data_IF_391736654009
#
_entry.id   IF_391736654009
#
_cell.length_a   1.000
_cell.length_b   1.000
_cell.length_c   1.000
_cell.angle_alpha   90.00
_cell.angle_beta   90.00
_cell.angle_gamma   90.00
#
_symmetry.space_group_name_H-M   'P 1'
#
loop_
_entity.id
_entity.type
_entity.pdbx_description
1 polymer ?
#
# COMPACT_ATOMS: atom_id res chain seq x y z
N UNK A 1 3.03 -48.98 90.70
CA UNK A 1 4.87 -48.70 91.33
C UNK A 1 5.28 -47.52 90.18
N UNK A 2 5.22 -46.25 90.60
CA UNK A 2 6.40 -46.12 91.90
C UNK A 2 7.86 -46.16 90.56
N UNK A 3 8.81 -45.74 90.63
CA UNK A 3 8.85 -44.00 90.25
C UNK A 3 9.75 -43.36 89.14
N UNK A 4 9.88 -42.40 88.49
CA UNK A 4 9.61 -41.16 88.99
C UNK A 4 9.71 -39.99 88.12
N UNK A 5 9.15 -38.82 87.80
CA UNK A 5 9.38 -37.50 86.90
C UNK A 5 10.75 -37.28 87.38
N UNK A 6 11.41 -36.49 86.56
CA UNK A 6 13.03 -35.42 87.02
C UNK A 6 12.92 -34.61 85.89
N UNK A 7 12.20 -33.24 86.06
CA UNK A 7 12.66 -31.96 84.93
C UNK A 7 14.30 -31.63 85.60
N UNK A 8 15.19 -31.45 84.48
CA UNK A 8 16.21 -30.78 84.70
C UNK A 8 15.71 -29.58 83.50
N UNK A 9 16.41 -28.27 83.68
CA UNK A 9 15.91 -26.83 83.48
C UNK A 9 17.38 -26.01 82.99
N UNK A 10 16.96 -25.50 81.55
CA UNK A 10 17.62 -24.18 81.46
C UNK A 10 18.82 -24.44 80.76
N UNK A 11 18.53 -23.90 79.04
CA UNK A 11 19.62 -23.18 78.28
C UNK A 11 20.61 -24.02 77.98
N UNK A 12 20.63 -23.86 76.56
CA UNK A 12 21.84 -23.63 75.56
C UNK A 12 21.45 -23.11 74.36
N UNK A 13 22.92 -22.19 73.82
CA UNK A 13 22.10 -21.04 73.13
C UNK A 13 22.76 -21.43 71.75
N UNK A 14 21.81 -20.86 71.14
CA UNK A 14 21.86 -21.15 69.21
C UNK A 14 22.13 -22.56 68.32
N UNK A 15 20.67 -22.30 67.25
CA UNK A 15 21.40 -21.11 66.17
C UNK A 15 19.70 -21.48 65.66
N UNK A 16 19.38 -19.96 65.03
CA UNK A 16 18.89 -19.72 64.04
C UNK A 16 19.12 -20.60 62.78
N UNK A 17 18.76 -21.44 62.28
CA UNK A 17 19.20 -22.47 61.17
C UNK A 17 17.99 -21.77 59.70
N UNK A 18 18.48 -21.09 59.45
CA UNK A 18 18.52 -20.26 58.24
C UNK A 18 18.25 -21.08 57.15
N UNK A 19 17.36 -22.01 56.93
CA UNK A 19 17.13 -22.76 55.61
C UNK A 19 16.91 -22.05 54.06
N UNK A 20 18.01 -21.32 53.93
CA UNK A 20 18.02 -20.81 52.38
C UNK A 20 17.38 -21.75 51.26
N UNK A 21 15.93 -22.02 51.55
CA UNK A 21 15.45 -23.22 50.11
C UNK A 21 15.87 -21.67 49.05
N UNK A 22 16.80 -21.85 48.54
CA UNK A 22 17.38 -21.23 47.10
C UNK A 22 16.66 -22.22 45.82
N UNK A 23 15.01 -21.61 46.06
CA UNK A 23 14.11 -21.11 45.05
C UNK A 23 15.08 -20.48 43.74
N UNK A 24 15.23 -21.62 42.56
CA UNK A 24 15.70 -21.05 41.41
C UNK A 24 14.64 -20.42 40.21
N UNK A 25 14.70 -19.17 41.07
CA UNK A 25 13.76 -17.82 40.06
C UNK A 25 14.20 -18.15 38.95
N UNK A 26 13.13 -18.54 38.18
CA UNK A 26 13.56 -18.56 36.41
C UNK A 26 13.34 -16.89 36.17
N UNK A 27 13.73 -16.00 36.54
CA UNK A 27 13.58 -14.85 35.78
C UNK A 27 13.76 -14.93 34.36
N UNK A 28 12.47 -14.67 33.50
CA UNK A 28 12.46 -15.18 32.51
C UNK A 28 13.05 -13.97 31.74
N UNK A 29 13.84 -14.27 31.07
CA UNK A 29 14.92 -12.89 30.60
C UNK A 29 14.06 -11.71 29.36
N UNK A 30 14.04 -10.80 29.90
CA UNK A 30 13.06 -9.59 29.60
C UNK A 30 13.36 -9.23 28.12
N UNK A 31 11.96 -10.02 27.41
CA UNK A 31 12.19 -9.63 25.77
C UNK A 31 12.47 -8.52 25.43
N UNK A 32 13.61 -8.62 24.99
CA UNK A 32 14.13 -6.97 24.29
C UNK A 32 13.99 -6.84 23.05
N UNK A 33 13.09 -5.80 22.51
CA UNK A 33 12.39 -5.36 21.22
C UNK A 33 13.78 -4.25 20.79
N UNK A 34 13.21 -4.44 19.22
CA UNK A 34 14.23 -3.22 18.54
C UNK A 34 13.93 -1.90 18.42
N UNK A 35 14.97 -0.88 18.77
CA UNK A 35 14.35 0.64 18.01
C UNK A 35 14.32 0.68 16.45
N UNK A 36 14.35 1.94 16.35
CA UNK A 36 14.48 2.62 15.32
C UNK A 36 15.67 3.44 15.72
N UNK A 37 16.81 2.94 14.22
CA UNK A 37 18.04 3.60 14.38
C UNK A 37 18.10 4.68 12.85
N UNK A 38 17.06 4.44 11.92
CA UNK A 38 16.84 5.41 11.01
C UNK A 38 15.47 5.46 10.58
N UNK A 39 14.84 6.62 10.12
CA UNK A 39 13.43 7.08 9.51
C UNK A 39 13.41 8.33 8.76
N UNK A 40 13.47 7.88 7.24
CA UNK A 40 13.70 9.03 5.82
C UNK A 40 12.59 8.82 5.57
N UNK A 41 12.15 10.46 4.94
CA UNK A 41 11.55 10.02 3.39
C UNK A 41 12.17 9.65 2.73
N UNK A 42 11.39 8.80 1.32
CA UNK A 42 12.44 8.45 0.43
C UNK A 42 12.35 9.93 -0.43
N UNK A 43 13.74 9.69 -1.53
CA UNK A 43 14.14 11.41 -2.03
C UNK A 43 14.25 11.05 -3.49
N UNK A 44 13.34 9.67 -3.76
CA UNK A 44 13.73 9.33 -5.71
C UNK A 44 12.11 9.86 -5.95
N UNK A 45 12.12 10.12 -7.26
CA UNK A 45 10.99 10.78 -7.95
C UNK A 45 9.57 9.83 -7.43
N UNK A 46 8.51 10.64 -6.72
CA UNK A 46 7.09 9.73 -6.59
C UNK A 46 6.85 9.04 -7.50
N UNK A 47 7.10 9.27 -8.81
CA UNK A 47 5.95 8.52 -10.02
C UNK A 47 6.74 6.84 -10.19
N UNK A 48 8.20 6.85 -9.48
CA UNK A 48 9.09 5.34 -9.64
C UNK A 48 8.97 4.79 -8.57
N UNK A 49 7.72 5.06 -7.74
CA UNK A 49 7.78 4.84 -6.42
C UNK A 49 6.25 3.68 -5.91
N UNK A 50 5.76 3.16 -7.06
CA UNK A 50 4.39 2.77 -7.41
C UNK A 50 5.26 1.29 -6.81
N UNK A 51 4.61 0.60 -5.90
CA UNK A 51 4.97 -1.07 -5.03
C UNK A 51 3.54 -1.53 -5.60
N UNK A 52 3.77 -2.86 -5.10
CA UNK A 52 2.61 -3.47 -4.75
C UNK A 52 2.94 -4.54 -3.66
N UNK A 53 2.47 -5.32 -3.03
CA UNK A 53 2.21 -6.35 -1.99
C UNK A 53 3.19 -7.46 -2.67
N UNK A 54 3.10 -8.29 -1.79
CA UNK A 54 3.87 -9.69 -2.17
C UNK A 54 3.13 -10.93 -1.70
N UNK A 55 2.42 -10.31 -0.40
CA UNK A 55 1.66 -11.27 0.24
C UNK A 55 2.45 -12.16 1.36
N UNK A 56 3.65 -11.88 1.24
CA UNK A 56 4.78 -12.73 2.37
C UNK A 56 4.87 -11.75 3.98
N UNK A 57 4.14 -11.20 4.07
CA UNK A 57 4.55 -9.83 4.97
C UNK A 57 3.08 -9.50 5.34
N UNK A 58 2.58 -8.97 7.02
CA UNK A 58 1.62 -8.08 7.11
C UNK A 58 2.08 -6.69 7.11
N UNK A 59 0.70 -5.90 7.26
CA UNK A 59 0.99 -4.59 7.35
C UNK A 59 0.92 -3.95 9.00
N UNK A 60 1.50 -3.45 9.49
CA UNK A 60 1.48 -2.82 10.41
C UNK A 60 1.50 -1.48 10.94
N UNK A 61 0.82 -0.60 12.10
CA UNK A 61 1.48 0.51 12.31
C UNK A 61 2.10 1.22 12.43
N UNK A 62 3.57 0.62 12.73
CA UNK A 62 4.98 1.05 13.04
C UNK A 62 5.64 -0.34 12.83
N UNK A 63 7.00 -0.44 12.69
CA UNK A 63 8.06 -1.14 12.32
C UNK A 63 7.66 -2.41 13.12
N UNK A 64 7.25 -3.56 12.40
CA UNK A 64 5.97 -5.12 13.05
C UNK A 64 7.00 -5.57 14.28
N UNK A 65 8.40 -5.41 14.28
CA UNK A 65 9.11 -6.29 15.41
C UNK A 65 9.16 -5.34 16.79
N UNK A 66 8.18 -3.90 16.58
CA UNK A 66 8.89 -2.88 17.85
C UNK A 66 8.19 -3.16 18.81
N UNK A 67 7.97 -2.72 20.12
CA UNK A 67 7.24 -2.95 20.90
C UNK A 67 5.88 -2.38 20.82
N UNK A 68 4.41 -3.12 21.21
CA UNK A 68 3.07 -2.33 20.64
C UNK A 68 3.08 -2.03 18.95
N UNK A 69 3.99 -2.97 18.08
CA UNK A 69 3.05 -2.91 16.87
C UNK A 69 2.26 -3.14 16.93
N UNK A 70 0.94 -3.49 15.94
CA UNK A 70 -0.17 -3.62 15.63
C UNK A 70 -0.67 -3.76 14.47
N UNK A 71 -0.75 -4.87 13.68
CA UNK A 71 -1.19 -4.95 12.18
C UNK A 71 -2.69 -4.06 11.99
N UNK A 72 -2.20 -3.45 10.83
CA UNK A 72 -3.31 -2.64 10.12
C UNK A 72 -3.62 -3.91 9.16
N UNK A 73 -3.27 -4.32 8.86
CA UNK A 73 -3.76 -5.87 7.24
C UNK A 73 -2.81 -7.04 7.45
N UNK A 74 -3.48 -8.61 7.73
CA UNK A 74 -2.87 -8.98 8.06
C UNK A 74 -2.23 -10.04 6.78
N UNK A 75 -1.58 -11.10 6.66
CA UNK A 75 -0.88 -11.65 5.10
C UNK A 75 -2.56 -12.41 4.27
N UNK A 76 -3.43 -12.40 5.39
CA UNK A 76 -4.89 -13.24 4.89
C UNK A 76 -5.08 -11.88 3.72
N UNK A 77 -5.65 -10.64 4.50
CA UNK A 77 -6.15 -9.91 3.89
C UNK A 77 -5.19 -9.11 2.68
N UNK A 78 -3.77 -9.28 3.02
CA UNK A 78 -3.18 -8.73 1.69
C UNK A 78 -2.78 -9.62 0.65
N UNK A 79 -3.31 -10.86 0.37
CA UNK A 79 -3.48 -12.15 -0.21
C UNK A 79 -4.63 -11.63 -0.93
N UNK A 80 -6.12 -11.49 -0.37
CA UNK A 80 -7.32 -11.29 -0.57
C UNK A 80 -7.01 -9.75 -1.62
N UNK A 81 -6.02 -8.64 -1.25
CA UNK A 81 -6.21 -6.77 -2.02
C UNK A 81 -5.73 -7.64 -2.96
N UNK A 82 -4.52 -8.68 -3.27
CA UNK A 82 -3.70 -9.02 -4.06
C UNK A 82 -4.41 -9.67 -5.21
N UNK A 83 -5.33 -10.50 -4.59
CA UNK A 83 -6.63 -11.76 -5.87
C UNK A 83 -7.62 -10.73 -6.23
N UNK A 84 -8.20 -9.84 -5.89
CA UNK A 84 -8.84 -8.93 -6.43
C UNK A 84 -8.25 -8.02 -7.87
N UNK A 85 -7.08 -7.93 -8.03
CA UNK A 85 -6.26 -7.33 -8.82
C UNK A 85 -7.18 -6.05 -9.65
N UNK A 86 -7.22 -5.16 -8.51
CA UNK A 86 -7.69 -4.20 -8.63
C UNK A 86 -6.60 -2.71 -8.40
N UNK A 87 -6.38 -1.65 -9.20
CA UNK A 87 -5.11 -0.78 -9.63
C UNK A 87 -5.50 -0.13 -8.09
N UNK A 88 -6.92 0.56 -7.29
CA UNK A 88 -7.02 1.31 -6.41
C UNK A 88 -5.74 0.63 -5.35
N UNK A 89 -5.79 -0.89 -5.11
CA UNK A 89 -4.78 -1.88 -4.30
C UNK A 89 -3.45 -1.34 -4.41
N UNK A 90 -2.77 -0.63 -5.48
CA UNK A 90 -1.74 -0.67 -6.11
C UNK A 90 -1.07 0.52 -4.81
N UNK A 91 0.08 0.92 -3.97
CA UNK A 91 0.88 1.58 -2.84
C UNK A 91 2.30 2.39 -3.51
N UNK A 92 1.92 3.22 -3.13
CA UNK A 92 2.81 4.31 -2.99
C UNK A 92 3.99 4.25 -1.52
N UNK A 93 5.19 3.51 -1.66
CA UNK A 93 5.90 3.35 -0.99
C UNK A 93 6.17 5.38 -0.88
N UNK A 94 6.37 5.48 0.61
CA UNK A 94 6.75 7.46 0.88
C UNK A 94 7.74 7.40 2.38
N UNK A 95 8.82 6.60 2.61
CA UNK A 95 9.43 6.06 3.71
C UNK A 95 10.06 5.01 3.44
N UNK A 96 11.29 5.04 4.61
CA UNK A 96 12.13 3.95 4.87
C UNK A 96 12.87 4.06 5.95
N UNK A 97 12.50 3.26 6.92
CA UNK A 97 12.91 3.10 7.92
C UNK A 97 14.17 1.76 8.89
N UNK A 98 15.23 1.61 9.42
CA UNK A 98 15.92 1.16 9.97
C UNK A 98 15.98 0.75 11.09
N UNK A 99 15.69 -0.69 11.65
CA UNK A 99 15.25 -1.13 13.13
C UNK A 99 17.05 -1.44 13.68
N UNK A 100 17.28 -1.21 14.92
CA UNK A 100 18.64 -1.88 15.63
C UNK A 100 19.10 -3.36 15.89
N UNK A 101 18.17 -3.97 14.77
CA UNK A 101 18.52 -5.44 14.29
C UNK A 101 18.62 -5.20 12.73
N UNK A 102 18.86 -4.41 11.97
CA UNK A 102 19.06 -4.24 11.11
C UNK A 102 18.00 -4.92 10.00
N UNK A 103 16.70 -4.63 9.76
CA UNK A 103 15.65 -4.92 9.61
C UNK A 103 14.65 -3.62 8.57
N UNK A 104 14.79 -3.19 7.91
CA UNK A 104 14.08 -2.04 7.01
C UNK A 104 12.62 -2.74 6.89
N UNK A 105 12.03 -1.45 7.29
CA UNK A 105 10.82 -1.08 6.59
C UNK A 105 10.15 -0.31 6.06
N UNK A 106 9.24 -0.42 5.05
CA UNK A 106 8.88 0.71 4.07
C UNK A 106 7.60 1.35 5.01
N UNK A 107 7.36 2.62 4.52
CA UNK A 107 6.10 3.46 4.56
C UNK A 107 5.55 3.25 3.32
N UNK A 108 4.25 2.84 3.68
CA UNK A 108 3.30 2.59 2.39
C UNK A 108 1.86 3.40 2.35
N UNK A 109 0.97 3.56 1.22
CA UNK A 109 -0.16 3.47 1.52
C UNK A 109 -0.64 3.48 0.13
N UNK A 110 -2.07 2.48 0.10
CA UNK A 110 -2.68 2.39 -1.15
C UNK A 110 -3.43 3.43 -1.66
N UNK A 111 -3.70 3.41 -3.29
CA UNK A 111 -4.01 4.19 -3.82
C UNK A 111 -5.68 4.79 -3.77
N UNK A 112 -6.14 4.20 -3.21
CA UNK A 112 -7.61 4.57 -2.73
C UNK A 112 -7.36 5.03 -1.11
N UNK A 113 -6.05 5.03 -0.43
CA UNK A 113 -6.07 5.52 0.99
C UNK A 113 -6.40 4.97 1.75
N UNK A 114 -6.97 3.76 1.95
CA UNK A 114 -7.49 2.74 2.55
C UNK A 114 -7.06 2.26 3.45
N UNK A 115 -5.43 1.16 3.43
CA UNK A 115 -4.14 0.49 3.70
C UNK A 115 -3.25 1.95 3.84
N UNK A 116 -2.62 2.35 5.16
CA UNK A 116 -1.66 3.31 5.72
C UNK A 116 -0.97 2.15 6.87
N UNK A 117 0.37 2.02 6.43
CA UNK A 117 1.42 1.56 7.28
C UNK A 117 2.81 1.43 6.97
N UNK A 118 3.27 0.06 7.78
CA UNK A 118 4.50 -0.20 7.86
C UNK A 118 5.05 -1.64 7.37
N UNK A 119 5.54 -1.80 6.44
CA UNK A 119 5.81 -2.65 5.68
C UNK A 119 7.16 -3.39 5.57
N UNK A 120 7.08 -4.49 5.85
CA UNK A 120 8.45 -5.62 6.39
C UNK A 120 9.84 -5.30 4.63
N UNK A 121 10.41 -4.44 4.92
CA UNK A 121 11.50 -4.67 3.62
C UNK A 121 12.72 -5.87 3.40
N UNK A 122 12.65 -6.28 4.13
CA UNK A 122 13.89 -7.39 4.09
C UNK A 122 14.78 -7.02 5.35
N UNK A 123 16.47 -7.21 5.34
CA UNK A 123 17.52 -7.42 6.28
C UNK A 123 18.28 -5.86 4.98
N UNK A 124 18.80 -5.09 6.08
CA UNK A 124 19.73 -4.01 5.53
C UNK A 124 20.86 -4.75 4.49
N UNK A 125 20.83 -4.29 3.35
CA UNK A 125 21.83 -4.68 2.05
C UNK A 125 23.04 -3.24 2.38
N UNK A 126 24.33 -3.57 1.91
CA UNK A 126 24.88 -2.30 1.64
C UNK A 126 23.83 -1.54 0.50
N UNK A 127 23.78 -1.97 -1.13
CA UNK A 127 22.40 -1.33 -1.49
C UNK A 127 21.71 -1.07 -0.71
N UNK A 128 20.72 0.09 -0.29
CA UNK A 128 19.73 0.22 -0.10
C UNK A 128 18.38 0.44 -1.05
N UNK A 129 19.10 0.18 -2.38
CA UNK A 129 18.21 0.81 -3.21
C UNK A 129 16.95 0.00 -4.24
N UNK A 130 16.36 -1.15 -3.85
CA UNK A 130 15.21 -1.86 -4.06
C UNK A 130 14.05 -2.06 -3.58
N UNK A 131 12.90 -2.05 -3.82
CA UNK A 131 11.47 -2.55 -2.41
C UNK A 131 11.46 -4.10 -2.80
N UNK A 132 11.72 -4.71 -1.72
CA UNK A 132 12.24 -5.81 -1.47
C UNK A 132 10.85 -6.45 -0.02
N UNK A 133 11.20 -7.50 0.37
CA UNK A 133 10.04 -8.24 1.39
C UNK A 133 8.65 -8.58 0.77
N UNK A 134 7.84 -7.80 1.82
CA UNK A 134 6.67 -7.36 1.31
C UNK A 134 6.03 -6.86 0.59
N UNK A 135 6.89 -6.11 -0.23
CA UNK A 135 6.61 -4.77 -1.53
C UNK A 135 7.64 -5.43 -2.32
N UNK A 136 6.97 -5.37 -3.86
CA UNK A 136 7.88 -5.17 -5.04
C UNK A 136 7.90 -4.20 -5.33
N UNK A 137 8.55 -3.56 -6.63
CA UNK A 137 8.33 -2.43 -7.75
C UNK A 137 6.98 -3.33 -8.69
N UNK A 138 6.30 -2.30 -9.03
CA UNK A 138 5.78 -2.87 -9.95
C UNK A 138 5.43 -1.78 -11.42
N UNK A 139 4.69 -1.82 -12.66
CA UNK A 139 4.37 -1.00 -13.27
C UNK A 139 3.00 -1.15 -13.27
N UNK A 140 2.30 0.44 -13.17
CA UNK A 140 0.95 0.44 -13.09
C UNK A 140 0.08 0.97 -14.54
N UNK A 141 0.71 1.00 -15.47
CA UNK A 141 0.52 1.00 -16.86
C UNK A 141 1.13 0.82 -18.11
N UNK A 142 0.77 -0.16 -18.52
CA UNK A 142 1.56 0.02 -20.25
C UNK A 142 0.71 0.56 -21.19
N UNK A 143 1.49 1.66 -21.74
CA UNK A 143 1.45 2.40 -23.34
C UNK A 143 1.17 1.58 -24.16
N UNK A 144 0.58 1.38 -25.19
CA UNK A 144 0.36 1.20 -26.74
C UNK A 144 0.31 1.54 -27.75
N UNK A 145 0.17 0.96 -28.82
CA UNK A 145 0.01 1.95 -30.10
C UNK A 145 -1.57 2.17 -30.95
N UNK A 146 -2.15 3.13 -31.20
CA UNK A 146 -3.01 3.35 -32.01
C UNK A 146 -3.21 2.35 -33.05
N UNK A 147 -4.36 2.09 -33.40
CA UNK A 147 -4.28 0.64 -34.84
C UNK A 147 -4.50 2.19 -35.55
N UNK A 148 -4.41 1.92 -37.13
CA UNK A 148 -5.04 2.64 -37.84
C UNK A 148 -6.17 3.50 -37.89
N UNK A 149 -7.33 2.18 -37.66
CA UNK A 149 -8.69 2.94 -37.68
C UNK A 149 -8.86 3.49 -36.67
N UNK A 150 -8.20 3.48 -35.52
CA UNK A 150 -8.68 4.21 -33.98
C UNK A 150 -7.85 5.65 -34.29
N UNK A 151 -7.21 6.22 -34.82
CA UNK A 151 -6.33 7.32 -35.51
C UNK A 151 -7.14 7.91 -36.29
N UNK A 152 -8.35 7.31 -37.12
CA UNK A 152 -9.18 8.35 -37.94
C UNK A 152 -10.63 8.26 -37.17
N UNK A 153 -10.76 7.40 -36.21
CA UNK A 153 -12.46 7.34 -35.51
C UNK A 153 -12.44 8.68 -34.96
N UNK A 154 -13.73 9.32 -35.11
CA UNK A 154 -14.03 10.01 -34.06
C UNK A 154 -15.19 9.41 -33.22
N UNK A 155 -15.12 9.83 -31.83
CA UNK A 155 -15.76 9.50 -30.82
C UNK A 155 -16.55 10.08 -29.79
N UNK A 156 -17.53 9.68 -29.15
CA UNK A 156 -18.33 10.59 -28.49
C UNK A 156 -18.31 10.06 -26.80
N UNK A 157 -18.11 10.72 -25.74
CA UNK A 157 -18.78 9.90 -24.37
C UNK A 157 -19.87 8.83 -24.56
N UNK A 158 -19.68 7.48 -24.25
CA UNK A 158 -21.18 7.16 -24.10
C UNK A 158 -22.25 7.61 -23.04
N UNK A 159 -21.99 8.06 -21.94
CA UNK A 159 -22.34 8.41 -20.83
C UNK A 159 -22.22 9.61 -20.25
N UNK A 160 -22.12 10.62 -20.64
CA UNK A 160 -21.37 11.87 -19.94
C UNK A 160 -22.35 11.87 -18.73
N UNK A 161 -21.46 12.39 -17.28
CA UNK A 161 -22.09 12.82 -15.92
C UNK A 161 -20.89 13.13 -14.97
N UNK A 162 -21.50 12.61 -14.27
CA UNK A 162 -20.38 12.94 -12.71
C UNK A 162 -19.61 11.90 -12.28
N UNK A 163 -19.89 10.12 -12.60
CA UNK A 163 -19.77 8.87 -12.06
C UNK A 163 -18.29 9.06 -12.31
N UNK A 164 -17.73 8.47 -11.14
CA UNK A 164 -15.92 8.01 -11.22
C UNK A 164 -16.03 6.74 -11.48
N UNK A 165 -16.43 6.12 -12.75
CA UNK A 165 -16.36 5.00 -13.09
C UNK A 165 -15.42 4.69 -14.45
N UNK A 166 -14.36 5.84 -14.72
CA UNK A 166 -13.62 5.32 -15.94
C UNK A 166 -14.56 5.49 -17.28
N UNK A 167 -15.85 6.00 -17.26
CA UNK A 167 -16.69 5.83 -18.23
C UNK A 167 -17.47 7.29 -18.78
N UNK A 168 -17.54 8.21 -17.48
CA UNK A 168 -18.35 9.11 -17.80
C UNK A 168 -17.47 10.49 -17.46
N UNK A 169 -16.56 10.51 -16.98
CA UNK A 169 -15.55 11.41 -17.23
C UNK A 169 -14.25 11.46 -17.67
N UNK A 170 -13.00 12.41 -17.42
CA UNK A 170 -12.27 12.21 -18.41
C UNK A 170 -10.61 12.26 -16.96
N UNK A 171 -9.62 11.94 -17.29
CA UNK A 171 -8.36 11.87 -15.81
C UNK A 171 -7.27 12.12 -16.40
N UNK A 172 -6.42 12.93 -15.06
CA UNK A 172 -4.89 13.17 -15.80
C UNK A 172 -4.04 12.10 -15.90
N UNK A 173 -4.35 10.85 -15.73
CA UNK A 173 -3.63 9.77 -15.39
C UNK A 173 -4.57 8.36 -15.53
N UNK A 174 -4.76 7.22 -16.19
CA UNK A 174 -5.68 6.80 -15.77
C UNK A 174 -6.24 5.91 -14.41
N UNK A 175 -7.22 5.90 -14.16
CA UNK A 175 -7.44 5.58 -12.86
C UNK A 175 -6.61 5.21 -11.99
N UNK A 176 -6.36 4.90 -10.81
CA UNK A 176 -5.27 4.22 -9.65
C UNK A 176 -4.06 3.68 -10.15
N UNK A 177 -3.21 4.59 -11.39
CA UNK A 177 -1.76 3.88 -12.09
C UNK A 177 -1.13 5.00 -11.30
N UNK A 178 -1.36 6.47 -10.77
CA UNK A 178 -0.89 6.54 -9.93
C UNK A 178 -1.46 7.34 -8.42
N UNK A 179 -0.57 7.71 -7.29
CA UNK A 179 -0.93 7.90 -5.59
C UNK A 179 -1.06 9.36 -5.90
N UNK A 180 -2.31 10.12 -5.83
CA UNK A 180 -2.78 11.37 -5.45
C UNK A 180 -3.47 11.55 -4.17
N UNK A 181 -3.09 12.38 -3.50
CA UNK A 181 -3.18 12.55 -2.28
C UNK A 181 -4.61 12.50 -1.72
N UNK A 182 -5.67 13.41 -2.45
CA UNK A 182 -7.03 13.35 -2.28
C UNK A 182 -7.63 12.12 -3.02
N UNK A 183 -7.15 11.67 -3.54
CA UNK A 183 -7.65 9.86 -4.02
C UNK A 183 -8.62 10.30 -5.21
N UNK A 184 -8.23 11.15 -5.91
CA UNK A 184 -8.90 11.68 -7.39
C UNK A 184 -8.50 11.79 -8.20
N UNK A 185 -8.64 11.20 -9.46
CA UNK A 185 -8.07 11.52 -10.72
C UNK A 185 -8.58 12.27 -11.87
N UNK A 186 -9.49 12.31 -11.49
CA UNK A 186 -10.42 13.43 -12.71
C UNK A 186 -9.83 14.82 -13.39
N UNK A 187 -9.83 14.69 -14.76
CA UNK A 187 -9.66 16.03 -15.38
C UNK A 187 -10.27 17.17 -15.20
N UNK A 188 -11.87 16.46 -14.97
CA UNK A 188 -13.05 17.09 -15.25
C UNK A 188 -13.88 16.42 -14.36
N UNK A 189 -14.56 17.28 -13.76
CA UNK A 189 -15.69 16.34 -12.39
C UNK A 189 -16.98 16.06 -12.80
N UNK A 190 -17.13 16.90 -14.19
CA UNK A 190 -18.58 16.88 -14.86
C UNK A 190 -18.92 17.16 -16.24
N UNK A 191 -19.26 16.22 -17.35
CA UNK A 191 -19.24 16.22 -18.28
C UNK A 191 -21.10 15.78 -18.89
N UNK A 192 -21.64 16.46 -18.21
CA UNK A 192 -22.96 16.30 -18.28
C UNK A 192 -23.47 17.11 -19.84
N UNK A 193 -22.79 18.60 -19.96
CA UNK A 193 -23.07 19.14 -21.20
C UNK A 193 -22.57 18.31 -22.36
N UNK A 194 -21.70 17.07 -22.51
CA UNK A 194 -20.48 17.08 -23.34
C UNK A 194 -21.35 15.91 -24.22
N UNK A 195 -22.39 15.91 -24.18
CA UNK A 195 -23.34 14.80 -25.16
C UNK A 195 -23.14 15.17 -27.05
N UNK A 196 -22.92 16.01 -27.25
CA UNK A 196 -22.29 16.70 -28.93
C UNK A 196 -20.88 16.79 -28.68
N UNK A 197 -20.44 16.31 -27.91
CA UNK A 197 -18.49 16.54 -27.52
C UNK A 197 -17.93 15.29 -28.52
N UNK A 198 -17.04 16.05 -29.33
CA UNK A 198 -16.57 15.22 -30.42
C UNK A 198 -14.96 15.06 -30.18
N UNK A 199 -14.85 13.97 -29.97
CA UNK A 199 -13.03 13.39 -29.61
C UNK A 199 -12.61 12.53 -30.49
N UNK A 200 -11.01 13.27 -30.78
CA UNK A 200 -9.56 11.81 -31.44
C UNK A 200 -9.14 11.17 -30.18
N UNK A 201 -8.23 9.97 -30.78
CA UNK A 201 -7.88 9.12 -29.72
C UNK A 201 -6.34 9.84 -30.10
N UNK A 202 -5.46 9.93 -28.97
CA UNK A 202 -4.17 10.56 -29.32
C UNK A 202 -3.05 9.58 -28.47
N UNK A 203 -3.82 9.09 -27.30
CA UNK A 203 -2.54 7.73 -26.67
C UNK A 203 -3.65 6.35 -26.48
N UNK A 204 -3.00 5.21 -26.28
CA UNK A 204 -3.74 4.06 -25.53
C UNK A 204 -2.77 3.19 -24.74
N UNK A 205 -3.41 2.52 -23.94
CA UNK A 205 -2.55 1.80 -22.86
C UNK A 205 -3.70 0.79 -21.94
N UNK A 206 -2.55 0.07 -21.30
CA UNK A 206 -3.48 -0.80 -20.44
C UNK A 206 -3.07 -0.62 -18.93
N UNK A 207 -4.25 -0.94 -17.73
CA UNK A 207 -3.67 -0.82 -16.85
C UNK A 207 -3.22 -2.44 -16.49
N UNK A 208 -2.16 -2.48 -15.26
CA UNK A 208 -1.34 -3.68 -15.14
C UNK A 208 -2.47 -4.69 -14.14
N UNK A 209 -3.04 -4.08 -13.25
CA UNK A 209 -4.08 -4.82 -12.47
C UNK A 209 -5.55 -5.55 -12.59
N UNK A 210 -6.23 -4.89 -13.37
CA UNK A 210 -7.46 -5.14 -14.47
C UNK A 210 -7.02 -5.36 -15.27
N UNK A 211 -6.08 -5.57 -16.83
CA UNK A 211 -6.23 -5.12 -17.92
C UNK A 211 -7.16 -4.53 -18.44
N UNK A 212 -7.63 -3.39 -18.45
CA UNK A 212 -8.28 -2.72 -18.69
C UNK A 212 -7.78 -1.36 -19.97
N UNK A 213 -8.24 -1.08 -21.16
CA UNK A 213 -7.96 -0.22 -21.70
C UNK A 213 -8.03 1.30 -21.60
N UNK A 214 -7.27 1.91 -21.50
CA UNK A 214 -7.70 3.42 -21.48
C UNK A 214 -6.92 4.42 -22.73
N UNK A 215 -7.50 5.17 -23.17
CA UNK A 215 -7.40 5.74 -24.05
C UNK A 215 -7.23 7.48 -23.92
N UNK A 216 -6.08 8.16 -24.28
CA UNK A 216 -6.04 9.75 -24.24
C UNK A 216 -6.84 10.60 -25.03
N UNK A 217 -8.20 11.18 -24.85
CA UNK A 217 -8.75 11.69 -25.61
C UNK A 217 -8.63 12.97 -26.19
N UNK A 218 -8.60 13.57 -27.25
CA UNK A 218 -8.39 15.04 -27.32
C UNK A 218 -9.40 15.64 -28.41
N UNK A 219 -10.24 16.82 -28.40
CA UNK A 219 -11.27 17.36 -28.42
C UNK A 219 -11.10 17.98 -30.00
N UNK A 220 -12.15 17.47 -30.55
CA UNK A 220 -12.10 18.45 -32.25
C UNK A 220 -12.63 19.56 -32.20
N UNK A 221 -13.59 20.18 -30.83
CA UNK A 221 -13.70 21.90 -30.81
C UNK A 221 -13.31 22.19 -29.90
N UNK A 222 -13.05 23.21 -29.80
CA UNK A 222 -11.97 24.44 -28.88
C UNK A 222 -12.54 24.39 -27.48
N UNK A 223 -14.04 24.56 -27.46
CA UNK A 223 -14.89 24.48 -26.55
C UNK A 223 -15.17 23.51 -25.14
N UNK A 224 -14.34 22.17 -25.85
CA UNK A 224 -14.26 20.36 -25.08
C UNK A 224 -13.30 20.28 -24.47
N UNK A 225 -12.25 21.01 -24.70
CA UNK A 225 -10.75 20.97 -24.73
C UNK A 225 -10.51 20.83 -23.14
N UNK A 226 -11.81 21.16 -22.31
CA UNK A 226 -10.87 20.94 -21.04
C UNK A 226 -10.64 19.16 -20.15
N UNK A 227 -12.04 18.49 -21.38
CA UNK A 227 -12.03 17.55 -21.20
C UNK A 227 -11.11 16.94 -21.98
N UNK A 228 -9.77 17.03 -22.10
CA UNK A 228 -8.79 16.00 -22.56
C UNK A 228 -7.99 15.53 -21.69
N UNK A 229 -8.11 14.00 -21.63
CA UNK A 229 -7.88 13.26 -20.83
C UNK A 229 -8.11 11.66 -20.98
N UNK A 230 -7.15 10.73 -20.06
CA UNK A 230 -7.71 9.67 -19.95
C UNK A 230 -9.09 9.07 -19.81
N UNK A 231 -9.64 8.29 -20.63
CA UNK A 231 -10.85 7.36 -20.57
C UNK A 231 -10.42 5.99 -20.60
N UNK A 232 -11.72 5.12 -20.16
CA UNK A 232 -11.73 3.83 -20.74
C UNK A 232 -12.04 3.72 -21.96
N UNK A 233 -11.57 2.96 -23.41
CA UNK A 233 -11.96 2.99 -24.16
C UNK A 233 -13.71 2.32 -24.55
N UNK A 234 -14.07 1.82 -23.74
CA UNK A 234 -15.30 0.90 -23.09
C UNK A 234 -16.54 2.04 -22.67
N UNK A 235 -16.14 3.39 -22.15
CA UNK A 235 -16.59 4.41 -21.93
C UNK A 235 -17.09 5.41 -23.54
N UNK A 236 -16.42 4.72 -24.74
CA UNK A 236 -16.62 5.40 -25.63
C UNK A 236 -17.20 4.97 -26.90
N UNK A 237 -18.01 5.62 -27.45
CA UNK A 237 -19.13 5.53 -28.81
C UNK A 237 -18.12 5.81 -30.06
N UNK A 238 -18.04 4.94 -31.25
CA UNK A 238 -17.26 6.14 -32.36
C UNK A 238 -18.65 6.30 -33.22
N UNK A 239 -18.69 7.66 -33.58
CA UNK A 239 -19.61 8.37 -34.28
C UNK A 239 -19.10 8.74 -35.98
N UNK A 240 -18.02 7.84 -36.39
CA UNK A 240 -17.76 8.59 -37.47
C UNK A 240 -16.00 7.95 -38.04
N UNK A 241 -15.34 8.26 -39.16
CA UNK A 241 -14.40 8.89 -39.09
C UNK A 241 -14.01 10.08 -39.85
N UNK A 242 -13.16 10.79 -39.45
CA UNK A 242 -12.62 11.93 -40.48
C UNK A 242 -12.32 11.44 -41.28
N UNK A 243 -12.37 12.31 -42.52
CA UNK A 243 -12.38 12.58 -43.81
C UNK A 243 -10.77 13.28 -44.23
#
# INVERSE_FOLDING_TARGET
MKLNLKKSLFVSVAALGLFAVAGTTNASAKKSYPHITMNEVLKTNPYNRNVVFTGSNALYNKAGTLKSARVVATTSTIKDLINERQSKNNLRAYRIATTSRNSVYYKVVSFDGTYRGWIYGGKMTADRGGFAGGIKSTNTFTEGTLTPTQKTTVYRITTPGIANDGKSATYEDPMYTQYKLDHDDRQVDNTTNYGEARFRLDRIGTRTQEGDTWVYIVATQPAYTVANGWIKLSGLTATGTIQ
#
